data_IF_531390654501
#
_entry.id   IF_531390654501
#
_cell.length_a   1.000
_cell.length_b   1.000
_cell.length_c   1.000
_cell.angle_alpha   90.00
_cell.angle_beta   90.00
_cell.angle_gamma   90.00
#
_symmetry.space_group_name_H-M   'P 1'
#
loop_
_entity.id
_entity.type
_entity.pdbx_description
1 polymer ?
#
# COMPACT_ATOMS: atom_id res chain seq x y z
N UNK A 1 -1.85 -25.70 4.06
CA UNK A 1 -1.68 -25.79 2.32
C UNK A 1 -1.40 -24.15 2.13
N UNK A 2 -0.33 -24.04 0.84
CA UNK A 2 0.27 -22.81 0.58
C UNK A 2 -0.44 -22.58 -0.36
N UNK A 3 -1.43 -21.27 -0.54
CA UNK A 3 -2.37 -20.59 -1.34
C UNK A 3 -1.35 -20.29 -2.29
N UNK A 4 -1.70 -20.49 -3.70
CA UNK A 4 -1.12 -19.56 -4.63
C UNK A 4 -1.96 -17.92 -5.21
N UNK A 5 -1.23 -17.08 -5.34
CA UNK A 5 -1.59 -15.42 -5.47
C UNK A 5 -1.15 -15.42 -6.58
N UNK A 6 -2.08 -14.05 -7.20
CA UNK A 6 -1.94 -13.69 -8.21
C UNK A 6 -0.61 -12.37 -8.47
N UNK A 7 0.11 -12.23 -8.84
CA UNK A 7 0.97 -11.10 -9.13
C UNK A 7 0.67 -10.13 -10.20
N UNK A 8 -0.57 -9.32 -9.85
CA UNK A 8 -1.00 -8.29 -10.89
C UNK A 8 0.23 -7.52 -11.91
N UNK A 9 0.77 -8.12 -12.67
CA UNK A 9 1.97 -7.13 -13.30
C UNK A 9 1.49 -6.98 -14.91
N UNK A 10 -0.10 -6.64 -15.00
CA UNK A 10 -0.32 -5.76 -16.31
C UNK A 10 0.24 -5.14 -17.28
N UNK A 11 0.24 -4.97 -18.50
CA UNK A 11 0.81 -4.40 -19.44
C UNK A 11 -0.18 -3.03 -19.48
N UNK A 12 0.56 -2.09 -19.07
CA UNK A 12 -0.27 -1.33 -18.82
C UNK A 12 -0.08 -0.03 -17.82
N UNK A 13 -0.25 1.24 -17.84
CA UNK A 13 -0.49 2.07 -16.90
C UNK A 13 -0.92 1.72 -15.49
N UNK A 14 0.36 1.69 -14.68
CA UNK A 14 0.02 1.04 -13.31
C UNK A 14 -0.84 1.78 -12.43
N UNK A 15 -1.89 0.81 -11.88
CA UNK A 15 -2.86 1.30 -11.22
C UNK A 15 -2.87 1.07 -9.55
N UNK A 16 -3.31 1.55 -8.50
CA UNK A 16 -3.22 1.67 -7.48
C UNK A 16 -4.69 1.68 -7.45
N UNK A 17 -4.97 0.64 -6.14
CA UNK A 17 -5.97 1.05 -5.40
C UNK A 17 -6.53 1.64 -4.61
N UNK A 18 -7.46 3.17 -4.35
CA UNK A 18 -7.48 4.03 -3.53
C UNK A 18 -8.39 3.27 -2.35
N UNK A 19 -7.83 3.27 -1.18
CA UNK A 19 -8.24 2.77 0.40
C UNK A 19 -9.95 3.31 0.73
N UNK A 20 -10.41 4.23 0.08
CA UNK A 20 -11.78 5.83 0.23
C UNK A 20 -12.37 4.98 -0.62
N UNK A 21 -12.33 4.72 -1.94
CA UNK A 21 -13.10 4.62 -2.67
C UNK A 21 -13.53 3.30 -3.45
N UNK A 22 -12.26 2.37 -3.06
CA UNK A 22 -12.02 1.15 -3.92
C UNK A 22 -12.04 1.31 -5.25
N UNK A 23 -11.53 2.49 -5.57
CA UNK A 23 -11.25 2.44 -7.12
C UNK A 23 -9.85 2.33 -8.07
N UNK A 24 -9.09 1.57 -8.80
CA UNK A 24 -8.30 1.23 -9.28
C UNK A 24 -7.59 2.29 -10.28
N UNK A 25 -6.83 3.67 -9.66
CA UNK A 25 -6.35 4.79 -10.21
C UNK A 25 -5.07 4.62 -10.98
N UNK A 26 -4.56 5.36 -11.94
CA UNK A 26 -3.10 5.86 -12.30
C UNK A 26 -2.24 6.56 -11.93
N UNK A 27 -3.15 8.04 -11.73
CA UNK A 27 -2.37 8.87 -10.68
C UNK A 27 -2.76 9.08 -9.26
N UNK A 28 -2.58 8.03 -8.36
CA UNK A 28 -2.73 8.02 -6.84
C UNK A 28 -3.20 9.80 -6.23
N UNK A 29 -1.38 9.97 -5.86
CA UNK A 29 -1.50 11.21 -5.36
C UNK A 29 -2.69 12.49 -5.78
N UNK A 30 -3.16 12.70 -7.44
CA UNK A 30 -3.54 13.54 -7.55
C UNK A 30 -5.06 13.20 -7.26
N UNK A 31 -5.88 11.63 -7.53
CA UNK A 31 -6.97 11.44 -7.31
C UNK A 31 -7.10 11.76 -5.55
N UNK A 32 -6.29 11.31 -5.00
CA UNK A 32 -6.07 11.40 -3.34
C UNK A 32 -6.87 13.13 -3.13
N UNK A 33 -6.26 13.72 -3.48
CA UNK A 33 -5.91 14.94 -3.48
C UNK A 33 -7.50 15.94 -3.76
N UNK A 34 -7.85 14.92 -4.71
CA UNK A 34 -9.40 15.58 -5.93
C UNK A 34 -10.49 15.31 -5.40
N UNK A 35 -10.54 13.82 -4.26
CA UNK A 35 -11.68 13.59 -4.27
C UNK A 35 -11.56 13.21 -2.97
N UNK A 36 -10.51 13.03 -2.01
CA UNK A 36 -10.67 12.76 -1.05
C UNK A 36 -9.83 13.72 -0.10
N UNK A 37 -10.37 14.89 -0.28
CA UNK A 37 -9.39 16.16 0.51
C UNK A 37 -9.87 15.88 2.01
N UNK A 38 -10.85 15.72 1.73
CA UNK A 38 -11.94 15.90 3.37
C UNK A 38 -11.75 15.18 4.43
N UNK A 39 -10.98 13.79 4.00
CA UNK A 39 -10.37 12.31 4.56
C UNK A 39 -9.36 13.01 5.57
N UNK A 40 -9.87 12.99 6.95
CA UNK A 40 -8.72 13.17 7.84
C UNK A 40 -7.12 13.04 7.45
N UNK A 41 -6.96 11.64 7.30
CA UNK A 41 -5.59 11.70 6.68
C UNK A 41 -5.01 12.45 5.58
N UNK A 42 -6.24 12.32 4.68
CA UNK A 42 -5.44 13.17 3.43
C UNK A 42 -5.08 14.67 3.83
N UNK A 43 -6.09 15.37 4.62
CA UNK A 43 -5.97 16.82 4.82
C UNK A 43 -4.73 17.07 5.88
N UNK A 44 -4.59 16.15 6.86
CA UNK A 44 -2.95 15.82 7.68
C UNK A 44 -2.14 15.97 6.26
N UNK A 45 -1.74 15.10 5.31
CA UNK A 45 -0.91 14.93 4.03
C UNK A 45 -0.78 16.57 3.66
N UNK A 46 -2.43 17.15 3.32
CA UNK A 46 -2.42 18.64 2.82
C UNK A 46 -1.45 19.86 3.47
N UNK A 47 -1.16 19.65 4.74
CA UNK A 47 -0.48 20.35 6.05
C UNK A 47 0.65 20.47 5.96
N UNK A 48 0.99 19.26 5.34
CA UNK A 48 2.84 19.02 5.39
C UNK A 48 3.10 19.64 4.06
N UNK A 49 4.43 20.38 4.06
CA UNK A 49 4.74 20.89 2.94
C UNK A 49 5.05 20.12 1.76
N UNK A 50 4.33 20.82 0.68
CA UNK A 50 5.11 19.63 -1.18
C UNK A 50 6.12 19.83 -1.34
N UNK A 51 6.04 18.16 -1.75
CA UNK A 51 7.44 18.18 -2.48
C UNK A 51 8.28 17.65 -1.32
N UNK A 52 8.10 17.55 0.46
CA UNK A 52 8.96 16.99 1.41
C UNK A 52 8.75 15.48 1.33
N UNK A 53 9.83 14.85 1.82
CA UNK A 53 10.04 13.75 1.67
C UNK A 53 8.81 13.30 2.74
N UNK A 54 8.20 13.70 3.54
CA UNK A 54 7.49 13.43 4.65
C UNK A 54 6.27 13.16 3.73
N UNK A 55 5.80 14.26 3.43
CA UNK A 55 4.37 13.87 2.87
C UNK A 55 4.42 12.89 1.34
N UNK A 56 5.57 12.74 0.54
CA UNK A 56 5.53 11.39 0.39
C UNK A 56 5.13 9.86 1.00
N UNK A 57 6.14 9.56 2.00
CA UNK A 57 5.60 8.45 2.97
C UNK A 57 4.79 8.17 3.00
N UNK A 58 3.64 9.33 3.41
CA UNK A 58 2.20 9.50 3.84
C UNK A 58 1.70 9.01 2.98
N UNK A 59 1.86 9.52 1.43
CA UNK A 59 0.79 9.55 0.30
C UNK A 59 0.98 7.97 0.22
N UNK A 60 2.62 7.43 -0.27
CA UNK A 60 3.00 5.65 -0.03
C UNK A 60 1.93 4.98 1.21
N UNK A 61 1.97 5.50 2.06
CA UNK A 61 1.24 4.51 3.73
C UNK A 61 -0.27 4.35 2.78
N UNK A 62 -0.69 5.25 2.25
CA UNK A 62 -2.28 5.66 1.79
C UNK A 62 -2.13 4.15 0.64
N UNK A 63 -0.92 4.26 -0.40
CA UNK A 63 -1.13 4.12 -1.56
C UNK A 63 -0.91 1.86 -1.02
N UNK A 64 0.14 1.94 -0.26
CA UNK A 64 0.22 0.14 0.53
C UNK A 64 -1.05 -0.03 1.36
N UNK A 65 -1.33 0.50 1.55
CA UNK A 65 -2.80 0.31 2.34
C UNK A 65 -3.99 0.10 1.55
N UNK A 66 -4.52 0.59 0.23
CA UNK A 66 -5.12 -0.02 -0.32
C UNK A 66 -5.35 -0.90 -1.17
N UNK A 67 -3.87 -0.75 -1.76
CA UNK A 67 -3.38 -2.12 -2.67
C UNK A 67 -3.42 -3.59 -1.93
N UNK A 68 -3.24 -3.73 -0.51
CA UNK A 68 -3.21 -4.55 0.56
C UNK A 68 -4.68 -4.98 0.74
N UNK A 69 -5.68 -3.94 0.19
CA UNK A 69 -7.10 -4.26 0.54
C UNK A 69 -7.34 -5.41 -0.30
N UNK A 70 -6.61 -5.80 -1.60
CA UNK A 70 -6.87 -6.86 -2.39
C UNK A 70 -6.31 -8.32 -2.30
N UNK A 71 -5.04 -8.01 -1.39
CA UNK A 71 -4.37 -9.27 -1.03
C UNK A 71 -5.21 -9.97 -0.72
N UNK A 72 -6.68 -9.89 0.19
CA UNK A 72 -7.37 -11.16 0.46
C UNK A 72 -8.25 -11.96 -0.67
N UNK A 73 -8.44 -11.03 -1.92
CA UNK A 73 -8.95 -11.64 -2.87
C UNK A 73 -7.51 -12.37 -3.77
N UNK A 74 -6.60 -12.63 -3.12
CA UNK A 74 -5.32 -12.91 -3.83
C UNK A 74 -4.32 -12.12 -4.78
N UNK A 75 -4.80 -11.53 -4.95
CA UNK A 75 -3.77 -10.34 -5.45
C UNK A 75 -3.10 -9.28 -5.03
N UNK A 76 -1.95 -9.94 -5.48
CA UNK A 76 -0.46 -8.91 -4.70
C UNK A 76 -0.12 -8.04 -5.63
N UNK A 77 0.18 -6.87 -4.94
CA UNK A 77 0.30 -5.49 -5.90
C UNK A 77 1.53 -5.15 -4.65
N UNK A 78 3.04 -5.67 -5.17
CA UNK A 78 3.97 -5.50 -4.41
C UNK A 78 4.63 -4.24 -4.80
N UNK A 79 5.52 -3.72 -3.34
CA UNK A 79 5.84 -2.34 -3.35
C UNK A 79 7.07 -2.02 -4.60
N UNK A 80 7.76 -3.20 -5.16
CA UNK A 80 8.45 -2.89 -6.02
C UNK A 80 7.89 -3.84 -7.27
N UNK A 81 7.18 -3.63 -8.08
CA UNK A 81 6.51 -3.74 -8.82
C UNK A 81 7.75 -4.41 -9.83
N UNK A 82 8.25 -5.40 -10.10
CA UNK A 82 8.81 -5.96 -11.48
C UNK A 82 8.40 -5.14 -12.77
N UNK A 83 9.19 -5.12 -13.98
CA UNK A 83 9.47 -3.89 -15.27
C UNK A 83 9.20 -4.84 -16.29
N UNK A 84 8.74 -6.16 -16.01
CA UNK A 84 8.35 -6.82 -17.39
C UNK A 84 7.34 -7.57 -17.43
N UNK A 85 6.32 -7.54 -18.29
CA UNK A 85 4.91 -8.03 -18.68
C UNK A 85 4.92 -9.52 -18.54
N UNK A 86 4.58 -9.83 -17.18
CA UNK A 86 4.21 -11.23 -17.08
C UNK A 86 3.26 -11.37 -15.60
N UNK A 87 1.96 -11.73 -15.81
CA UNK A 87 1.26 -12.49 -14.78
C UNK A 87 1.83 -13.87 -14.54
N UNK A 88 2.47 -13.69 -13.51
CA UNK A 88 3.46 -14.69 -12.46
C UNK A 88 1.94 -14.91 -11.41
N UNK A 89 1.96 -16.35 -11.68
CA UNK A 89 1.67 -17.31 -10.45
C UNK A 89 2.75 -17.53 -8.93
N UNK A 90 2.75 -17.54 -8.07
CA UNK A 90 3.92 -17.31 -7.45
C UNK A 90 2.78 -17.35 -5.93
N UNK A 91 3.53 -18.44 -4.97
CA UNK A 91 3.05 -18.77 -3.97
C UNK A 91 2.53 -17.44 -2.44
N UNK A 92 1.79 -17.58 -2.01
CA UNK A 92 1.13 -16.35 -0.86
C UNK A 92 2.06 -16.08 -0.32
N UNK A 93 3.01 -17.24 0.12
CA UNK A 93 4.02 -17.04 0.98
C UNK A 93 5.18 -16.24 1.00
N UNK A 94 5.67 -15.49 -1.01
CA UNK A 94 6.61 -15.32 -1.03
C UNK A 94 6.33 -13.42 -1.02
N UNK A 95 5.25 -13.51 -0.53
CA UNK A 95 5.26 -12.00 -0.61
C UNK A 95 4.00 -11.95 0.52
N UNK A 96 5.05 -11.05 1.82
CA UNK A 96 4.01 -10.87 2.98
C UNK A 96 3.93 -9.52 3.79
N UNK A 97 2.88 -9.02 4.11
CA UNK A 97 2.83 -7.77 4.45
C UNK A 97 3.32 -7.34 5.62
N UNK A 98 4.30 -5.94 5.19
CA UNK A 98 4.44 -5.13 6.65
C UNK A 98 3.52 -5.07 7.52
N UNK A 99 3.99 -5.39 9.20
CA UNK A 99 2.97 -4.63 9.95
C UNK A 99 2.56 -3.41 10.08
N UNK A 100 4.01 -2.28 10.11
CA UNK A 100 3.76 -1.45 10.01
C UNK A 100 2.98 -0.37 8.56
N UNK A 101 3.70 -1.03 7.74
CA UNK A 101 3.04 0.14 6.46
C UNK A 101 1.95 -0.63 5.62
N UNK A 102 1.90 -2.05 5.92
CA UNK A 102 1.08 -2.55 5.17
C UNK A 102 1.27 -2.68 3.61
N UNK A 103 2.40 -2.56 3.14
CA UNK A 103 3.38 -2.55 2.09
C UNK A 103 3.44 -4.47 1.57
N UNK A 104 3.29 -4.79 0.67
CA UNK A 104 3.70 -5.90 0.09
C UNK A 104 5.09 -6.10 0.14
N UNK A 105 5.94 -7.22 0.93
CA UNK A 105 7.47 -7.19 0.55
C UNK A 105 8.04 -8.55 0.46
N UNK A 106 8.60 -8.98 -0.71
CA UNK A 106 9.19 -10.54 -0.62
C UNK A 106 9.90 -11.14 0.55
N UNK A 107 9.28 -12.28 1.15
CA UNK A 107 9.95 -12.87 2.49
C UNK A 107 11.30 -12.37 2.68
N UNK A 108 12.00 -12.32 1.75
CA UNK A 108 13.92 -12.28 2.41
C UNK A 108 14.36 -10.87 2.27
N UNK A 109 13.39 -9.77 1.66
CA UNK A 109 13.22 -8.72 2.09
C UNK A 109 12.61 -7.56 3.09
N UNK A 110 11.26 -8.44 3.29
CA UNK A 110 10.59 -8.08 4.48
C UNK A 110 11.25 -7.38 5.99
N UNK A 111 12.01 -8.66 6.42
CA UNK A 111 12.87 -8.59 7.67
C UNK A 111 13.83 -7.71 7.69
N UNK A 112 14.36 -6.96 6.57
CA UNK A 112 15.09 -5.82 6.24
C UNK A 112 14.16 -4.79 6.39
N UNK A 113 13.26 -4.61 5.64
CA UNK A 113 12.45 -3.63 5.35
C UNK A 113 11.91 -3.04 6.99
N UNK A 114 11.03 -4.24 7.84
CA UNK A 114 10.66 -3.77 8.60
C UNK A 114 11.62 -2.91 10.03
N UNK A 115 12.86 -3.35 9.76
CA UNK A 115 13.80 -2.80 10.84
C UNK A 115 13.79 -1.26 10.69
N UNK A 116 13.73 -0.90 9.29
CA UNK A 116 14.13 0.43 8.90
C UNK A 116 13.05 1.29 8.53
N UNK A 117 11.59 0.61 8.47
CA UNK A 117 10.39 1.27 8.30
C UNK A 117 10.37 2.82 8.97
N UNK A 118 9.70 3.27 7.68
CA UNK A 118 9.66 4.99 8.55
C UNK A 118 8.23 4.55 9.52
N UNK A 119 7.53 3.66 9.43
CA UNK A 119 6.36 3.84 10.26
C UNK A 119 6.59 2.62 11.73
N UNK A 120 7.91 2.52 11.95
CA UNK A 120 8.08 1.27 12.74
C UNK A 120 7.99 2.31 14.21
N UNK A 121 8.59 3.41 14.67
CA UNK A 121 8.98 3.72 15.31
C UNK A 121 7.98 4.80 15.67
N UNK A 122 6.55 4.86 15.66
CA UNK A 122 5.31 5.66 15.95
C UNK A 122 5.06 6.42 15.55
N UNK A 123 5.81 6.99 14.38
CA UNK A 123 5.61 8.08 12.94
C UNK A 123 3.83 7.84 12.46
N UNK A 124 3.27 7.77 13.37
CA UNK A 124 1.77 6.89 13.12
C UNK A 124 1.01 8.10 12.89
N UNK A 125 1.08 9.23 12.56
CA UNK A 125 0.16 10.51 12.35
C UNK A 125 -1.10 9.68 11.22
N UNK A 126 -1.11 8.61 10.79
CA UNK A 126 -2.09 7.95 10.11
C UNK A 126 -2.80 6.94 10.78
N UNK A 127 -2.96 5.86 12.08
CA UNK A 127 -3.73 5.77 12.73
C UNK A 127 -4.55 6.18 13.39
N UNK A 128 -6.10 6.39 12.44
CA UNK A 128 -7.35 6.65 12.99
C UNK A 128 -8.18 5.73 11.63
N UNK A 129 -7.39 5.03 10.76
CA UNK A 129 -8.66 4.47 9.74
C UNK A 129 -8.30 2.83 10.62
N UNK A 130 -7.65 2.48 11.34
CA UNK A 130 -7.35 0.82 11.60
C UNK A 130 -7.68 0.13 12.62
N UNK A 131 -7.58 1.23 13.62
CA UNK A 131 -8.34 0.45 15.00
C UNK A 131 -9.46 0.09 15.19
N UNK A 132 -10.84 0.29 14.04
CA UNK A 132 -12.23 0.12 14.30
C UNK A 132 -12.79 -0.84 13.25
N UNK A 133 -11.93 -0.83 12.09
CA UNK A 133 -12.75 -1.92 11.26
C UNK A 133 -12.20 -3.13 10.84
N UNK A 134 -10.72 -3.47 11.31
CA UNK A 134 -10.12 -4.44 11.04
C UNK A 134 -10.49 -5.17 12.24
N UNK A 135 -11.20 -6.60 11.70
CA UNK A 135 -11.26 -7.96 12.79
C UNK A 135 -9.91 -8.21 12.80
N UNK A 136 -9.58 -8.64 14.16
CA UNK A 136 -8.34 -9.50 14.25
C UNK A 136 -8.73 -10.98 13.13
N UNK A 137 -7.95 -11.21 12.77
CA UNK A 137 -7.93 -12.25 12.17
C UNK A 137 -7.21 -13.37 12.74
#
# INVERSE_FOLDING_TARGET
MKKLVVVEEECGIKKDRCPYCNKDVTNFSRHLFRKHSREESVSKILEVPKGSNERKKFIDLLRKQGNFSVYSEHIVRPVQRPTSSSTKITLSDDFLPCKYCKGLYKRNSLSKHAKKCFFNNGNDFAIRYSREKVKPY
#
